data_IF_400696869560
#
_entry.id   IF_400696869560
#
_cell.length_a   1.000
_cell.length_b   1.000
_cell.length_c   1.000
_cell.angle_alpha   90.00
_cell.angle_beta   90.00
_cell.angle_gamma   90.00
#
_symmetry.space_group_name_H-M   'P 1'
#
loop_
_entity.id
_entity.type
_entity.pdbx_description
1 polymer ?
#
# COMPACT_ATOMS: atom_id res chain seq x y z
N UNK A 1 -17.09 -9.01 -19.84
CA UNK A 1 -16.85 -8.03 -18.33
C UNK A 1 -15.44 -7.71 -19.02
N UNK A 2 -15.20 -6.45 -18.76
CA UNK A 2 -14.23 -5.20 -18.83
C UNK A 2 -13.98 -5.31 -17.32
N UNK A 3 -13.02 -6.09 -17.03
CA UNK A 3 -12.11 -5.50 -15.92
C UNK A 3 -11.49 -4.36 -15.61
N UNK A 4 -12.15 -3.98 -14.46
CA UNK A 4 -11.74 -2.04 -14.16
C UNK A 4 -9.99 -2.14 -13.87
N UNK A 5 -9.26 -1.44 -14.18
CA UNK A 5 -7.89 -1.87 -14.25
C UNK A 5 -7.27 -0.49 -12.46
N UNK A 6 -6.80 -0.81 -12.18
CA UNK A 6 -6.06 0.20 -10.89
C UNK A 6 -4.92 0.09 -10.84
N UNK A 7 -4.18 0.76 -10.47
CA UNK A 7 -3.08 1.43 -9.99
C UNK A 7 -2.83 1.12 -8.90
N UNK A 8 -1.60 0.11 -8.46
CA UNK A 8 -1.31 0.00 -6.65
C UNK A 8 0.20 -0.21 -7.11
N UNK A 9 0.78 1.05 -5.80
CA UNK A 9 1.62 1.63 -5.42
C UNK A 9 2.80 -0.12 -4.47
N UNK A 10 3.27 -0.41 -5.04
CA UNK A 10 4.15 -1.74 -3.98
C UNK A 10 5.70 -1.07 -3.58
N UNK A 11 5.66 -0.95 -2.23
CA UNK A 11 6.92 -0.23 -1.64
C UNK A 11 8.06 -1.46 -1.30
N UNK A 12 9.36 -1.03 -2.52
CA UNK A 12 9.85 -2.45 -2.82
C UNK A 12 11.44 -2.17 -1.95
N UNK A 13 11.70 -0.65 -1.57
CA UNK A 13 12.94 -0.28 -1.36
C UNK A 13 13.86 -1.25 -0.35
N UNK A 14 13.41 -1.62 0.24
CA UNK A 14 13.94 -2.75 1.30
C UNK A 14 14.71 -4.08 0.59
N UNK A 15 14.04 -4.53 -0.69
CA UNK A 15 14.44 -5.33 -1.44
C UNK A 15 15.09 -5.02 -3.03
N UNK A 16 15.04 -4.20 -3.35
CA UNK A 16 15.61 -3.23 -4.44
C UNK A 16 16.09 -2.05 -4.25
N UNK A 17 17.93 -1.52 -4.61
CA UNK A 17 18.40 -0.62 -4.36
C UNK A 17 18.26 0.40 -5.33
N UNK A 18 17.66 0.20 -6.49
CA UNK A 18 16.91 0.52 -7.63
C UNK A 18 15.95 1.39 -7.59
N UNK A 19 14.52 0.96 -6.74
CA UNK A 19 13.76 1.11 -6.68
C UNK A 19 12.79 1.52 -5.76
N UNK A 20 12.30 2.41 -4.67
CA UNK A 20 11.62 3.11 -4.31
C UNK A 20 10.23 1.85 -4.03
N UNK A 21 9.64 2.25 -5.29
CA UNK A 21 8.50 1.80 -5.18
C UNK A 21 8.06 1.15 -6.56
N UNK A 22 7.30 0.57 -7.04
CA UNK A 22 7.09 -0.18 -8.62
C UNK A 22 5.00 -0.04 -8.54
N UNK A 23 5.03 0.54 -9.69
CA UNK A 23 3.19 1.11 -10.11
C UNK A 23 3.34 -0.86 -10.77
N UNK A 24 1.97 -1.05 -10.35
CA UNK A 24 1.54 -2.46 -11.11
C UNK A 24 -0.33 -2.14 -11.63
N UNK A 25 -0.33 -2.48 -12.51
CA UNK A 25 -1.62 -2.25 -13.00
C UNK A 25 -2.59 -3.64 -12.82
N UNK A 26 -3.48 -3.67 -11.88
CA UNK A 26 -4.14 -4.77 -11.72
C UNK A 26 -5.91 -4.46 -11.10
N UNK A 27 -6.31 -5.60 -10.65
CA UNK A 27 -8.12 -5.76 -11.09
C UNK A 27 -8.68 -5.95 -9.82
N UNK A 28 -9.91 -5.63 -8.91
CA UNK A 28 -10.37 -6.36 -7.92
C UNK A 28 -10.13 -7.50 -7.73
N UNK A 29 -9.74 -7.99 -8.63
CA UNK A 29 -9.87 -9.99 -8.27
C UNK A 29 -8.35 -10.44 -8.47
N UNK A 30 -7.17 -9.30 -8.65
CA UNK A 30 -5.92 -9.38 -8.60
C UNK A 30 -5.48 -10.31 -7.43
N UNK A 31 -5.00 -11.27 -6.81
CA UNK A 31 -4.37 -11.97 -5.28
C UNK A 31 -3.09 -11.26 -5.25
N UNK A 32 -3.19 -11.38 -3.62
CA UNK A 32 -1.82 -10.60 -3.24
C UNK A 32 -0.37 -11.60 -4.34
N UNK A 33 -0.45 -12.81 -3.92
CA UNK A 33 -0.09 -14.01 -4.51
C UNK A 33 0.84 -13.40 -6.53
N UNK A 34 -0.07 -13.31 -7.03
CA UNK A 34 -0.12 -12.72 -8.73
C UNK A 34 0.72 -11.63 -8.22
N UNK A 35 0.60 -10.79 -7.62
CA UNK A 35 1.40 -9.65 -7.13
C UNK A 35 2.77 -9.51 -6.73
N UNK A 36 2.76 -10.07 -5.88
CA UNK A 36 4.29 -11.15 -5.24
C UNK A 36 5.12 -11.65 -6.41
N UNK A 37 4.06 -12.66 -7.36
CA UNK A 37 4.87 -13.00 -8.45
C UNK A 37 5.96 -12.22 -9.59
N UNK A 38 4.39 -11.27 -9.64
CA UNK A 38 5.09 -10.33 -10.88
C UNK A 38 6.39 -9.27 -10.08
N UNK A 39 6.09 -9.13 -8.99
CA UNK A 39 6.89 -8.11 -8.85
C UNK A 39 8.77 -9.06 -8.27
N UNK A 40 8.35 -10.05 -7.78
CA UNK A 40 9.71 -11.40 -7.88
C UNK A 40 10.65 -11.23 -9.31
N UNK A 41 9.68 -11.50 -9.97
CA UNK A 41 9.99 -11.65 -11.38
C UNK A 41 11.15 -10.62 -11.93
N UNK A 42 10.20 -9.42 -11.28
CA UNK A 42 10.34 -8.22 -12.14
C UNK A 42 11.76 -7.42 -11.18
N UNK A 43 12.12 -7.76 -10.39
CA UNK A 43 13.02 -7.59 -9.46
C UNK A 43 14.45 -8.77 -9.43
N UNK A 44 13.96 -9.76 -9.89
CA UNK A 44 15.18 -10.97 -9.94
C UNK A 44 15.47 -11.46 -8.50
N UNK A 45 14.46 -11.65 -7.72
CA UNK A 45 14.37 -12.23 -6.39
C UNK A 45 14.17 -13.63 -6.51
N UNK A 46 14.37 -14.22 -6.01
CA UNK A 46 15.08 -15.82 -5.41
C UNK A 46 13.96 -16.07 -4.84
N UNK A 47 13.26 -17.52 -4.77
CA UNK A 47 12.37 -18.12 -3.98
C UNK A 47 11.02 -16.90 -3.76
N UNK A 48 10.13 -17.19 -4.84
CA UNK A 48 9.08 -16.52 -4.60
C UNK A 48 7.74 -16.55 -3.56
N UNK A 49 7.76 -17.53 -2.78
CA UNK A 49 7.20 -18.18 -1.94
C UNK A 49 7.61 -17.54 -0.25
N UNK A 50 8.88 -16.85 -0.43
CA UNK A 50 9.36 -16.21 0.80
C UNK A 50 9.35 -14.59 0.88
N UNK A 51 8.41 -14.84 -0.24
CA UNK A 51 7.88 -13.11 -0.19
C UNK A 51 6.14 -12.82 -0.15
N UNK A 52 5.67 -11.97 0.40
CA UNK A 52 4.48 -11.29 0.81
C UNK A 52 4.43 -9.81 0.63
N UNK A 53 3.05 -9.48 0.74
CA UNK A 53 2.62 -8.15 0.63
C UNK A 53 1.82 -8.09 1.72
N UNK A 54 2.35 -7.05 2.65
CA UNK A 54 1.51 -6.28 3.64
C UNK A 54 0.97 -4.86 3.76
N UNK A 55 -0.40 -4.90 3.99
CA UNK A 55 -0.82 -3.43 3.97
C UNK A 55 -0.11 -2.66 5.15
N UNK A 56 0.50 -1.59 5.08
CA UNK A 56 0.94 -0.38 5.61
C UNK A 56 -0.38 0.63 6.07
N UNK A 57 -0.35 1.17 7.03
CA UNK A 57 -1.11 1.98 7.28
C UNK A 57 -0.89 3.09 8.40
N UNK A 58 0.22 4.76 7.59
CA UNK A 58 0.73 5.34 7.76
C UNK A 58 0.02 6.35 8.75
N UNK A 59 0.51 7.71 9.38
CA UNK A 59 -0.51 8.37 10.27
C UNK A 59 0.29 9.72 9.15
N UNK A 60 -0.30 10.70 8.73
CA UNK A 60 -0.10 11.79 7.62
C UNK A 60 1.23 12.20 7.93
N UNK A 61 2.36 12.04 8.90
CA UNK A 61 3.70 12.32 9.33
C UNK A 61 4.79 11.20 9.31
N UNK A 62 3.95 9.89 8.36
CA UNK A 62 5.17 8.91 8.69
C UNK A 62 5.29 8.28 9.80
N UNK A 63 4.74 8.29 11.22
CA UNK A 63 5.20 8.35 12.39
C UNK A 63 4.28 7.07 13.15
N UNK A 64 3.37 6.38 12.40
CA UNK A 64 2.60 5.08 13.04
C UNK A 64 2.59 4.25 11.44
N UNK A 65 3.21 2.98 11.94
CA UNK A 65 3.53 2.06 10.90
C UNK A 65 2.83 0.74 11.26
N UNK A 66 1.24 0.81 11.55
CA UNK A 66 0.93 -0.57 11.59
C UNK A 66 0.76 -1.37 10.55
N UNK A 67 1.58 -2.68 10.38
CA UNK A 67 1.73 -3.29 8.79
C UNK A 67 0.52 -4.46 9.47
N UNK A 68 -0.17 -4.75 8.60
CA UNK A 68 -1.07 -6.45 8.40
C UNK A 68 -0.51 -7.21 7.20
N UNK A 69 0.45 -8.31 7.39
CA UNK A 69 0.67 -9.26 6.36
C UNK A 69 -1.09 -9.68 5.41
N UNK A 70 -0.58 -9.42 4.21
CA UNK A 70 -2.09 -10.01 3.23
C UNK A 70 -1.55 -11.58 3.05
N UNK A 71 -2.72 -12.10 3.33
CA UNK A 71 -2.92 -13.35 2.82
C UNK A 71 -2.58 -13.45 1.26
N UNK A 72 -2.23 -14.79 1.06
CA UNK A 72 -1.68 -14.95 -0.55
C UNK A 72 -3.14 -14.85 -1.59
N UNK A 73 -4.36 -15.19 -0.81
CA UNK A 73 -5.73 -15.46 -1.72
C UNK A 73 -6.13 -13.78 -1.52
N UNK A 74 -5.58 -13.21 -0.52
CA UNK A 74 -6.14 -11.86 -0.40
C UNK A 74 -6.29 -10.92 -1.51
N UNK A 75 -7.38 -9.94 -1.58
CA UNK A 75 -6.99 -9.02 -2.97
C UNK A 75 -6.79 -7.57 -2.68
N UNK A 76 -5.70 -7.06 -2.90
CA UNK A 76 -4.75 -5.73 -2.14
C UNK A 76 -5.75 -4.83 -2.60
N UNK A 77 -6.14 -4.65 -4.54
CA UNK A 77 -7.27 -3.51 -4.69
C UNK A 77 -8.44 -3.37 -3.51
N UNK A 78 -9.24 -4.61 -3.77
CA UNK A 78 -10.52 -4.98 -2.80
C UNK A 78 -10.36 -4.23 -1.67
N UNK A 79 -9.53 -5.00 -0.79
CA UNK A 79 -8.92 -4.80 0.72
C UNK A 79 -8.59 -2.74 0.58
N UNK A 80 -8.03 -2.43 -0.40
CA UNK A 80 -7.38 -1.19 -0.42
C UNK A 80 -9.13 0.04 -0.48
N UNK A 81 -9.84 -0.60 -1.16
CA UNK A 81 -11.14 0.38 -1.16
C UNK A 81 -11.61 0.12 0.08
N UNK A 82 -11.86 -0.72 1.37
CA UNK A 82 -12.24 -0.73 2.13
C UNK A 82 -11.84 0.08 3.69
N UNK A 83 -10.19 0.91 3.42
CA UNK A 83 -9.82 1.45 4.11
C UNK A 83 -10.59 3.09 4.26
N UNK A 84 -10.57 3.59 5.25
CA UNK A 84 -11.12 5.34 5.59
C UNK A 84 -10.17 5.60 4.50
N UNK A 85 -11.39 6.03 3.28
CA UNK A 85 -11.43 7.45 2.91
C UNK A 85 -10.92 8.40 3.31
N UNK A 86 -9.94 8.93 3.89
CA UNK A 86 -9.13 10.08 4.74
C UNK A 86 -10.68 10.96 3.93
N UNK A 87 -11.90 11.28 4.82
CA UNK A 87 -12.24 12.60 4.88
C UNK A 87 -11.34 13.58 5.02
N UNK A 88 -10.81 14.11 3.86
CA UNK A 88 -10.54 14.82 3.39
C UNK A 88 -10.81 16.48 4.06
N UNK A 89 -11.15 16.51 5.60
CA UNK A 89 -11.03 17.57 6.39
C UNK A 89 -9.48 17.35 7.08
N UNK A 90 -8.59 18.44 6.40
CA UNK A 90 -7.63 19.16 6.81
C UNK A 90 -7.99 19.88 7.99
N UNK A 91 -8.12 19.30 9.65
CA UNK A 91 -8.41 19.92 10.69
C UNK A 91 -7.14 20.74 10.69
N UNK A 92 -6.99 21.54 9.78
CA UNK A 92 -6.20 23.16 10.28
C UNK A 92 -5.82 23.41 11.40
N UNK A 93 -5.33 23.32 12.18
CA UNK A 93 -4.58 23.16 13.55
C UNK A 93 -4.97 24.84 13.61
N UNK A 94 -6.25 25.33 13.43
CA UNK A 94 -6.48 26.99 13.84
C UNK A 94 -6.16 27.17 15.30
N UNK A 95 -4.78 27.57 15.48
CA UNK A 95 -4.35 28.53 16.58
C UNK A 95 -4.82 27.87 18.14
N UNK A 96 -3.49 27.88 18.25
CA UNK A 96 -3.36 28.83 19.99
C UNK A 96 -3.06 30.11 19.84
N UNK A 97 -4.53 30.34 20.01
CA UNK A 97 -4.42 31.50 20.36
C UNK A 97 -5.82 32.01 21.40
N UNK A 98 -5.92 32.13 22.32
CA UNK A 98 -6.33 33.38 23.48
C UNK A 98 -6.63 32.22 24.98
N UNK A 99 -5.30 32.09 25.73
CA UNK A 99 -5.42 32.75 27.19
C UNK A 99 -3.98 33.94 27.14
N UNK A 100 -4.38 34.68 28.22
CA UNK A 100 -3.92 36.04 28.27
C UNK A 100 -4.12 37.24 27.73
N UNK A 101 -5.38 37.47 27.93
CA UNK A 101 -5.96 38.79 29.13
C UNK A 101 -7.13 38.82 29.13
#
# INVERSE_FOLDING_TARGET
>A
MEYTRYIVQVFVGALSPHFEALSIEVSKQTSAQEIVFCIVERLGLPNPQHYELAEVIGNARGQDCKERRLGPMENPVALQMLWPQASITEKTEETDLHEYR
#
